data_IF_787445248269
#
_entry.id   IF_787445248269
#
_cell.length_a   1.000
_cell.length_b   1.000
_cell.length_c   1.000
_cell.angle_alpha   90.00
_cell.angle_beta   90.00
_cell.angle_gamma   90.00
#
_symmetry.space_group_name_H-M   'P 1'
#
loop_
_entity.id
_entity.type
_entity.pdbx_description
1 polymer ?
#
# COMPACT_ATOMS: atom_id res chain seq x y z
N UNK A 1 -10.52 19.85 3.76
CA UNK A 1 -10.77 19.49 2.68
C UNK A 1 -11.69 18.58 2.28
N UNK A 2 -12.32 18.30 2.13
CA UNK A 2 -12.81 16.98 1.19
C UNK A 2 -12.15 16.51 0.19
N UNK A 3 -11.58 15.27 0.86
CA UNK A 3 -10.97 14.38 0.02
C UNK A 3 -11.99 13.41 -0.44
N UNK A 4 -12.53 14.26 -1.58
CA UNK A 4 -13.79 13.39 -2.39
C UNK A 4 -12.49 11.97 -3.15
N UNK A 5 -13.01 10.92 -2.38
CA UNK A 5 -12.44 9.51 -2.81
C UNK A 5 -12.17 9.19 -4.15
N UNK A 6 -10.99 9.76 -5.05
CA UNK A 6 -10.94 9.44 -6.48
C UNK A 6 -11.39 8.10 -6.53
N UNK A 7 -12.66 7.39 -6.43
CA UNK A 7 -12.50 5.72 -7.25
C UNK A 7 -12.57 6.05 -7.90
N UNK A 8 -11.82 6.16 -9.19
CA UNK A 8 -12.35 6.55 -10.54
C UNK A 8 -11.70 5.04 -11.26
N UNK A 9 -13.40 4.68 -11.16
CA UNK A 9 -13.36 2.76 -11.95
C UNK A 9 -12.89 3.49 -13.60
N UNK A 10 -12.14 2.53 -14.08
CA UNK A 10 -11.83 2.56 -15.75
C UNK A 10 -12.10 0.74 -16.07
N UNK A 11 -11.78 1.11 -17.47
CA UNK A 11 -11.68 0.11 -17.65
C UNK A 11 -10.90 -0.10 -19.11
N UNK A 12 -10.14 -0.96 -19.26
CA UNK A 12 -9.11 -1.63 -20.15
C UNK A 12 -9.30 -2.78 -20.49
N UNK A 13 -10.28 -3.11 -21.74
CA UNK A 13 -10.19 -4.58 -22.09
C UNK A 13 -10.68 -4.49 -21.91
N UNK A 14 -10.96 -6.50 -21.14
CA UNK A 14 -11.91 -7.27 -20.74
C UNK A 14 -11.54 -7.00 -18.84
N UNK A 15 -10.78 -5.94 -18.30
CA UNK A 15 -10.51 -5.89 -17.54
C UNK A 15 -11.37 -4.66 -16.84
N UNK A 16 -11.75 -4.35 -15.57
CA UNK A 16 -12.23 -3.71 -14.85
C UNK A 16 -11.12 -2.66 -13.64
N UNK A 17 -10.80 -2.21 -13.90
CA UNK A 17 -9.71 -1.41 -12.92
C UNK A 17 -10.45 -0.14 -11.95
N UNK A 18 -10.13 -0.53 -10.24
CA UNK A 18 -10.65 0.24 -9.62
C UNK A 18 -9.39 0.48 -9.04
N UNK A 19 -9.17 1.90 -8.53
CA UNK A 19 -8.47 2.45 -7.45
C UNK A 19 -8.71 2.03 -5.66
N UNK A 20 -7.88 1.48 -4.96
CA UNK A 20 -7.89 1.02 -3.59
C UNK A 20 -7.58 2.40 -2.86
N UNK A 21 -7.80 3.20 -2.42
CA UNK A 21 -7.53 3.87 -1.04
C UNK A 21 -7.08 2.64 0.38
N UNK A 22 -5.54 2.70 0.10
CA UNK A 22 -5.58 1.84 1.66
C UNK A 22 -4.74 2.66 2.36
N UNK A 23 -5.35 3.67 2.32
CA UNK A 23 -4.56 4.68 3.71
C UNK A 23 -3.25 5.74 2.79
N UNK A 24 -2.64 6.04 4.26
CA UNK A 24 -1.50 6.89 3.57
C UNK A 24 -0.23 6.67 4.57
N UNK A 25 0.83 7.53 4.19
CA UNK A 25 1.65 7.66 5.30
C UNK A 25 2.41 9.26 4.97
N UNK A 26 3.48 9.53 5.54
CA UNK A 26 4.09 10.78 5.38
C UNK A 26 6.03 10.35 5.78
N UNK A 27 6.50 10.77 4.35
CA UNK A 27 7.95 10.70 4.68
C UNK A 27 8.88 12.05 4.33
N UNK A 28 9.87 12.01 4.84
CA UNK A 28 10.88 13.23 4.60
C UNK A 28 10.89 13.38 2.82
N UNK A 29 10.58 14.80 2.87
CA UNK A 29 10.38 15.22 1.62
C UNK A 29 11.52 15.45 0.78
N UNK A 30 12.86 15.49 1.52
CA UNK A 30 14.32 15.58 1.01
C UNK A 30 14.86 14.66 0.13
N UNK A 31 13.81 13.13 1.18
CA UNK A 31 14.35 11.78 0.39
C UNK A 31 13.75 11.60 -0.52
N UNK A 32 12.25 11.99 -0.88
CA UNK A 32 11.54 11.68 -1.66
C UNK A 32 12.00 12.44 -3.28
N UNK A 33 12.16 13.73 -3.16
CA UNK A 33 12.65 14.88 -4.10
C UNK A 33 14.29 14.55 -4.38
N UNK A 34 14.76 14.14 -3.35
CA UNK A 34 16.60 13.67 -4.24
C UNK A 34 16.90 14.62 -4.07
N UNK A 35 17.99 15.35 -5.11
CA UNK A 35 18.74 16.57 -5.25
C UNK A 35 18.01 17.69 -5.51
N UNK A 36 16.63 17.92 -5.35
CA UNK A 36 15.60 18.83 -5.54
C UNK A 36 15.83 19.60 -5.16
N UNK A 37 15.67 20.86 -4.77
CA UNK A 37 16.08 21.75 -3.31
C UNK A 37 14.59 22.03 -2.38
N UNK A 38 14.85 22.11 -1.55
CA UNK A 38 13.68 22.26 -1.12
C UNK A 38 12.50 23.58 -1.61
N UNK A 39 13.38 24.54 -1.30
CA UNK A 39 12.45 25.60 -2.43
C UNK A 39 11.78 25.54 -3.48
N UNK A 40 11.99 24.38 -4.44
CA UNK A 40 11.16 23.84 -5.26
C UNK A 40 9.94 23.09 -4.90
N UNK A 41 10.63 21.84 -4.72
CA UNK A 41 9.88 20.80 -4.35
C UNK A 41 8.40 20.83 -2.86
N UNK A 42 8.63 22.06 -2.17
CA UNK A 42 7.89 22.85 -1.51
C UNK A 42 6.73 23.34 -1.87
N UNK A 43 7.09 23.96 -2.85
CA UNK A 43 5.79 25.22 -3.92
C UNK A 43 4.50 23.46 -4.42
N UNK A 44 5.19 22.28 -4.70
CA UNK A 44 4.18 21.46 -5.10
C UNK A 44 3.70 20.89 -3.93
N UNK A 45 4.17 20.14 -3.05
CA UNK A 45 3.69 19.22 -1.57
C UNK A 45 3.74 19.72 -0.54
N UNK A 46 3.23 20.64 0.37
CA UNK A 46 3.49 21.17 1.58
C UNK A 46 4.06 20.15 2.78
N UNK A 47 5.12 20.33 2.80
CA UNK A 47 5.60 19.34 3.85
C UNK A 47 5.17 19.98 5.42
N UNK A 48 4.95 18.91 6.69
CA UNK A 48 5.29 19.20 7.67
C UNK A 48 5.68 19.90 9.13
N UNK A 49 6.17 19.92 9.68
CA UNK A 49 6.57 20.64 10.82
C UNK A 49 8.06 19.72 11.04
N UNK A 50 7.73 17.96 10.85
CA UNK A 50 9.16 17.60 10.77
C UNK A 50 9.60 17.27 9.48
N UNK A 51 9.43 17.98 8.38
CA UNK A 51 9.63 18.28 6.74
C UNK A 51 9.02 17.25 6.02
N UNK A 52 8.04 15.83 6.67
CA UNK A 52 7.52 15.33 6.01
C UNK A 52 6.45 15.69 4.81
N UNK A 53 6.10 15.20 3.56
CA UNK A 53 5.29 15.19 2.75
C UNK A 53 4.45 14.04 2.68
N UNK A 54 2.77 14.22 2.59
CA UNK A 54 2.08 13.26 2.43
C UNK A 54 2.06 12.38 1.08
N UNK A 55 2.05 10.67 1.41
CA UNK A 55 2.10 10.52 0.63
C UNK A 55 1.06 9.08 0.40
N UNK A 56 0.06 8.94 -0.44
CA UNK A 56 -1.26 8.16 -0.59
C UNK A 56 -0.41 6.41 -0.79
N UNK A 57 -1.14 5.22 -0.11
CA UNK A 57 -1.35 4.38 -0.71
C UNK A 57 -2.26 3.82 -1.14
N UNK A 58 -1.91 4.27 -2.62
CA UNK A 58 -2.90 4.05 -4.08
C UNK A 58 -3.00 2.85 -4.73
N UNK A 59 -3.56 1.72 -4.51
CA UNK A 59 -3.26 0.63 -4.72
C UNK A 59 -4.27 0.09 -6.26
N UNK A 60 -3.99 -1.08 -7.10
CA UNK A 60 -5.22 -1.11 -8.26
C UNK A 60 -5.80 -2.17 -7.92
N UNK A 61 -7.17 -2.19 -8.21
CA UNK A 61 -7.83 -3.84 -8.24
C UNK A 61 -8.41 -3.99 -9.71
N UNK A 62 -7.88 -4.76 -9.70
CA UNK A 62 -8.59 -5.48 -11.54
C UNK A 62 -9.20 -6.87 -11.61
N UNK A 63 -10.25 -6.45 -11.80
CA UNK A 63 -11.57 -8.09 -12.13
C UNK A 63 -11.50 -7.74 -13.56
N UNK A 64 -11.33 -9.35 -13.87
CA UNK A 64 -11.51 -9.62 -15.08
C UNK A 64 -13.39 -9.89 -15.60
N UNK A 65 -14.19 -9.35 -16.43
CA UNK A 65 -15.39 -9.80 -16.67
C UNK A 65 -15.75 -11.25 -17.35
N UNK A 66 -15.29 -11.66 -17.76
CA UNK A 66 -15.04 -13.31 -18.37
C UNK A 66 -14.52 -14.54 -17.59
N UNK A 67 -13.24 -14.19 -17.03
CA UNK A 67 -12.91 -15.27 -16.05
C UNK A 67 -12.54 -14.52 -15.08
N UNK A 68 -12.69 -15.74 -13.90
CA UNK A 68 -12.57 -16.13 -12.24
C UNK A 68 -11.54 -15.64 -11.48
N UNK A 69 -11.04 -14.26 -12.44
CA UNK A 69 -9.75 -13.82 -12.13
C UNK A 69 -10.00 -12.25 -11.44
N UNK A 70 -9.65 -12.25 -10.20
CA UNK A 70 -9.42 -11.06 -8.75
C UNK A 70 -7.46 -10.64 -8.26
N UNK A 71 -7.17 -9.23 -9.60
CA UNK A 71 -5.90 -9.00 -9.44
C UNK A 71 -5.49 -8.51 -8.14
N UNK A 72 -4.54 -7.91 -7.50
CA UNK A 72 -4.30 -6.62 -6.92
C UNK A 72 -3.52 -6.33 -7.13
N UNK A 73 -2.34 -5.17 -7.29
CA UNK A 73 -1.56 -4.55 -7.67
C UNK A 73 -0.90 -3.89 -6.21
N UNK A 74 0.24 -4.41 -5.68
CA UNK A 74 0.81 -4.07 -3.62
C UNK A 74 -0.70 -4.46 -3.41
N UNK A 75 0.05 -4.42 -1.88
CA UNK A 75 -0.83 -4.52 -0.68
C UNK A 75 -0.84 -3.26 0.41
N UNK A 76 0.03 -2.13 0.11
CA UNK A 76 0.15 -1.64 1.29
C UNK A 76 1.09 -1.57 2.26
N UNK A 77 0.51 -0.79 3.33
CA UNK A 77 1.53 -1.44 4.94
C UNK A 77 1.18 -2.62 5.58
N UNK A 78 0.23 -2.79 5.60
CA UNK A 78 -0.40 -4.17 6.55
C UNK A 78 -0.62 -3.55 7.90
N UNK A 79 -0.28 -4.43 8.85
CA UNK A 79 -0.79 -4.16 10.07
C UNK A 79 0.33 -4.43 11.04
N UNK A 80 1.67 -4.82 10.37
CA UNK A 80 3.14 -5.43 11.06
C UNK A 80 3.87 -4.65 11.78
N UNK A 81 3.53 -3.21 12.23
CA UNK A 81 4.23 -1.99 12.67
C UNK A 81 3.60 -1.55 13.67
N UNK A 82 4.79 -0.82 15.00
CA UNK A 82 3.83 -0.67 16.12
C UNK A 82 3.89 1.16 16.38
N UNK A 83 3.21 1.84 17.31
CA UNK A 83 3.27 3.13 17.60
C UNK A 83 3.98 3.63 17.20
N UNK A 84 5.14 3.50 17.68
CA UNK A 84 6.60 4.48 17.10
C UNK A 84 6.47 4.73 15.66
N UNK A 85 6.63 3.37 14.69
CA UNK A 85 6.75 3.62 13.67
C UNK A 85 5.09 4.49 13.07
N UNK A 86 3.97 4.38 13.11
CA UNK A 86 2.86 4.32 12.66
C UNK A 86 3.32 6.24 13.17
N UNK A 87 3.60 6.56 14.38
CA UNK A 87 3.87 8.08 14.45
C UNK A 87 5.27 8.38 13.51
N UNK A 88 6.36 7.98 13.73
CA UNK A 88 7.76 8.44 12.74
C UNK A 88 7.26 8.37 11.01
N UNK A 89 6.18 7.82 10.54
CA UNK A 89 5.84 7.98 9.42
C UNK A 89 4.22 8.32 9.36
N UNK A 90 4.02 9.00 10.08
CA UNK A 90 2.48 9.55 10.36
C UNK A 90 1.28 8.78 9.35
N UNK A 91 1.10 7.32 9.80
CA UNK A 91 0.51 6.22 9.07
C UNK A 91 -0.86 6.78 9.41
N UNK A 92 -1.63 6.76 8.44
CA UNK A 92 -3.30 6.86 8.41
C UNK A 92 -3.87 6.00 7.91
N UNK A 93 -5.24 5.68 8.38
CA UNK A 93 -6.26 4.48 7.89
C UNK A 93 -6.95 5.11 6.46
N UNK A 94 -7.78 4.33 5.72
CA UNK A 94 -8.40 4.94 4.42
C UNK A 94 -9.34 6.15 5.24
N UNK A 95 -9.88 6.02 6.56
CA UNK A 95 -11.55 6.23 7.23
C UNK A 95 -10.62 7.19 8.25
N UNK A 96 -9.47 7.40 8.52
CA UNK A 96 -8.50 8.04 9.68
C UNK A 96 -8.24 7.50 10.50
N UNK A 97 -8.36 6.90 11.67
CA UNK A 97 -8.06 6.59 12.23
C UNK A 97 -8.10 5.19 12.52
N UNK A 98 -7.06 4.02 12.57
CA UNK A 98 -7.03 2.80 12.53
C UNK A 98 -7.43 2.15 13.64
N UNK A 99 -8.53 1.12 13.69
CA UNK A 99 -9.18 0.75 14.80
C UNK A 99 -8.70 -0.47 14.84
N UNK A 100 -7.62 -1.21 14.50
CA UNK A 100 -6.91 -2.60 14.12
C UNK A 100 -7.32 -3.30 13.03
N UNK A 101 -8.19 -3.17 12.36
CA UNK A 101 -8.70 -3.74 10.46
C UNK A 101 -7.30 -3.54 10.12
N UNK A 102 -7.44 -4.08 9.20
CA UNK A 102 -6.22 -4.01 8.07
C UNK A 102 -7.27 -2.93 7.13
N UNK A 103 -5.91 -1.93 6.70
CA UNK A 103 -6.48 -0.73 5.69
C UNK A 103 -7.03 -1.74 4.32
N UNK A 104 -6.33 -2.15 4.39
CA UNK A 104 -6.68 -3.18 2.70
C UNK A 104 -8.17 -3.84 2.79
N UNK A 105 -8.30 -4.66 4.13
CA UNK A 105 -9.47 -5.40 3.97
C UNK A 105 -10.92 -4.23 4.25
N UNK A 106 -10.77 -3.15 4.45
CA UNK A 106 -11.56 -2.00 4.48
C UNK A 106 -12.03 -1.76 3.04
N UNK A 107 -10.20 -1.43 2.62
CA UNK A 107 -10.47 -0.80 1.04
C UNK A 107 -11.47 -1.53 -0.09
N UNK A 108 -11.07 -3.25 0.38
CA UNK A 108 -11.68 -3.45 -0.57
C UNK A 108 -13.11 -4.15 -0.01
N UNK A 109 -13.24 -4.07 0.99
CA UNK A 109 -14.81 -4.38 1.25
C UNK A 109 -15.71 -3.01 0.94
N UNK A 110 -15.07 -2.37 0.77
CA UNK A 110 -16.17 -0.61 -0.16
C UNK A 110 -16.34 -1.09 -1.35
N UNK A 111 -15.41 -2.06 -1.94
CA UNK A 111 -15.35 -2.64 -3.35
C UNK A 111 -16.10 -3.80 -3.57
N UNK A 112 -16.68 -4.55 -2.07
CA UNK A 112 -17.34 -5.83 -2.59
C UNK A 112 -16.93 -7.02 -3.04
N UNK A 113 -15.56 -6.58 -2.39
CA UNK A 113 -14.23 -8.11 -2.41
C UNK A 113 -13.86 -8.42 -1.41
N UNK A 114 -13.59 -9.68 -0.89
CA UNK A 114 -13.15 -10.44 0.55
C UNK A 114 -11.66 -10.39 -0.39
N UNK A 115 -11.00 -10.73 0.80
CA UNK A 115 -9.73 -11.32 0.97
C UNK A 115 -9.28 -12.72 0.18
N UNK A 116 -10.43 -13.45 0.20
CA UNK A 116 -10.18 -14.73 -0.63
C UNK A 116 -10.62 -14.96 -1.53
N UNK A 117 -11.39 -14.11 -2.36
CA UNK A 117 -11.45 -13.67 -3.86
C UNK A 117 -10.27 -12.96 -4.49
N UNK A 118 -9.42 -13.01 -3.87
CA UNK A 118 -8.24 -12.32 -4.70
C UNK A 118 -7.29 -13.74 -5.20
N UNK A 119 -7.22 -13.66 -6.80
CA UNK A 119 -6.75 -14.79 -6.72
C UNK A 119 -5.22 -14.38 -7.83
N UNK A 120 -4.45 -13.37 -7.82
CA UNK A 120 -3.38 -13.25 -7.94
C UNK A 120 -2.88 -11.84 -7.63
N UNK A 121 -2.15 -11.41 -6.68
CA UNK A 121 -0.97 -10.00 -5.99
C UNK A 121 0.05 -10.34 -7.16
N UNK A 122 -0.08 -9.13 -7.91
CA UNK A 122 1.50 -8.07 -8.30
C UNK A 122 2.14 -7.05 -7.35
N UNK A 123 3.44 -7.57 -6.79
CA UNK A 123 4.17 -6.60 -6.30
C UNK A 123 5.01 -5.99 -7.25
N UNK A 124 4.99 -4.85 -6.82
CA UNK A 124 5.69 -3.58 -7.48
C UNK A 124 6.85 -3.98 -7.36
N UNK A 125 7.23 -3.83 -5.91
CA UNK A 125 8.70 -3.86 -5.18
C UNK A 125 8.03 -4.79 -3.42
N UNK A 126 9.27 -4.56 -3.03
CA UNK A 126 9.21 -5.28 -1.60
C UNK A 126 9.53 -4.36 -0.61
N UNK A 127 8.93 -2.94 -0.75
CA UNK A 127 8.85 -1.69 0.54
C UNK A 127 7.71 -2.13 1.26
N UNK A 128 8.15 -1.65 2.45
CA UNK A 128 7.28 -1.66 3.60
C UNK A 128 5.56 -1.31 3.20
N UNK A 129 5.48 -0.28 2.24
CA UNK A 129 4.50 0.19 1.92
C UNK A 129 3.42 -0.19 0.71
N UNK A 130 4.47 -1.27 -0.05
CA UNK A 130 4.16 -1.93 -0.68
C UNK A 130 3.39 -3.13 -0.77
N UNK A 131 4.80 -3.90 -0.27
CA UNK A 131 4.32 -5.63 0.13
C UNK A 131 3.97 -5.57 1.62
N UNK A 132 3.70 -4.82 2.36
CA UNK A 132 3.48 -4.90 4.27
C UNK A 132 2.19 -5.62 4.24
N UNK A 133 1.21 -5.35 3.38
CA UNK A 133 -0.28 -5.99 3.39
C UNK A 133 -0.27 -7.73 2.90
N UNK A 134 0.66 -7.81 2.69
CA UNK A 134 1.22 -9.54 2.29
C UNK A 134 0.61 -10.41 3.18
N UNK A 135 0.99 -10.04 4.23
CA UNK A 135 0.85 -10.72 5.46
C UNK A 135 0.09 -10.16 6.51
N UNK A 136 -0.20 -10.74 7.25
CA UNK A 136 -1.13 -9.90 8.60
C UNK A 136 -1.22 -11.00 9.88
N UNK A 137 -1.30 -10.06 11.15
CA UNK A 137 -0.93 -10.50 12.52
C UNK A 137 -2.19 -11.16 12.76
N UNK A 138 -2.02 -12.28 12.92
CA UNK A 138 -3.18 -13.11 14.05
C UNK A 138 -3.57 -12.88 15.44
N UNK A 139 -4.58 -12.57 15.64
CA UNK A 139 -4.81 -12.16 17.55
C UNK A 139 -3.74 -13.49 18.00
N UNK A 140 -3.80 -14.45 17.87
CA UNK A 140 -2.50 -15.12 18.33
C UNK A 140 -1.06 -14.76 18.37
N UNK A 141 -0.99 -13.60 17.67
CA UNK A 141 0.55 -12.98 17.64
C UNK A 141 1.08 -13.65 16.16
N UNK A 142 1.01 -14.96 15.39
CA UNK A 142 1.51 -15.26 14.48
C UNK A 142 1.16 -14.48 13.23
N UNK A 143 2.07 -14.43 12.01
CA UNK A 143 2.04 -13.52 10.68
C UNK A 143 1.31 -14.79 9.90
N UNK A 144 0.39 -14.49 9.16
CA UNK A 144 0.07 -15.06 8.40
C UNK A 144 -0.60 -14.52 7.23
N UNK A 145 -0.57 -15.71 5.76
CA UNK A 145 -0.73 -14.78 4.33
C UNK A 145 -1.99 -14.11 4.60
N UNK A 146 -2.32 -12.75 3.99
CA UNK A 146 -3.58 -12.16 3.84
C UNK A 146 -4.42 -12.94 2.92
N UNK A 147 -3.90 -12.88 1.56
CA UNK A 147 -4.21 -14.21 0.95
C UNK A 147 -4.46 -15.42 0.95
N UNK A 148 -5.04 -16.13 1.34
CA UNK A 148 -4.62 -17.35 1.28
C UNK A 148 -4.98 -18.89 0.27
N UNK A 149 -5.25 -17.77 -1.05
CA UNK A 149 -5.64 -18.54 -2.06
C UNK A 149 -4.81 -17.83 -3.35
N UNK A 150 -4.01 -16.46 -3.21
CA UNK A 150 -3.46 -16.11 -4.27
C UNK A 150 -2.16 -16.20 -4.56
N UNK A 151 -1.90 -16.23 -5.77
CA UNK A 151 -0.38 -16.55 -6.48
C UNK A 151 0.11 -14.96 -6.27
N UNK A 152 1.08 -15.05 -5.78
CA UNK A 152 2.03 -13.99 -5.60
C UNK A 152 3.14 -14.13 -6.82
N UNK A 153 3.03 -12.40 -7.59
CA UNK A 153 4.10 -12.69 -8.33
C UNK A 153 5.24 -11.50 -8.07
N UNK A 154 6.55 -11.68 -8.40
CA UNK A 154 7.30 -10.34 -7.84
C UNK A 154 8.51 -10.52 -9.02
N UNK A 155 9.61 -9.17 -8.58
CA UNK A 155 10.92 -9.93 -9.77
C UNK A 155 12.04 -10.57 -8.82
N UNK A 156 11.91 -11.46 -9.54
CA UNK A 156 13.27 -12.24 -8.82
C UNK A 156 14.36 -11.35 -7.91
N UNK A 157 14.86 -10.55 -8.71
CA UNK A 157 16.09 -9.77 -8.15
C UNK A 157 15.15 -8.78 -7.09
N UNK A 158 13.81 -8.37 -7.17
CA UNK A 158 13.97 -7.24 -5.79
C UNK A 158 13.66 -8.66 -4.54
N UNK A 159 12.86 -9.85 -5.14
CA UNK A 159 13.56 -10.50 -3.56
C UNK A 159 14.75 -10.92 -3.10
N UNK A 160 15.48 -11.14 -4.31
CA UNK A 160 17.26 -11.17 -3.88
C UNK A 160 17.50 -10.31 -2.91
N UNK A 161 16.93 -8.50 -3.24
CA UNK A 161 17.62 -7.39 -2.38
C UNK A 161 16.72 -7.59 -1.12
N UNK A 162 15.56 -7.71 -1.03
CA UNK A 162 14.53 -8.11 0.26
C UNK A 162 15.46 -8.67 1.52
N UNK A 163 15.83 -9.94 0.55
CA UNK A 163 16.55 -11.18 1.65
C UNK A 163 17.87 -10.82 2.09
N UNK A 164 18.41 -9.66 1.05
CA UNK A 164 19.84 -9.31 1.10
C UNK A 164 20.27 -8.02 0.72
N UNK A 165 19.30 -7.17 1.57
CA UNK A 165 19.47 -5.61 1.45
C UNK A 165 20.97 -5.26 1.47
N UNK A 166 21.20 -4.20 1.04
CA UNK A 166 22.00 -3.43 1.27
C UNK A 166 22.22 -2.02 2.23
N UNK A 167 23.26 -1.55 2.19
CA UNK A 167 22.84 -0.44 3.62
C UNK A 167 22.05 0.70 3.55
N UNK A 168 21.28 1.04 2.36
CA UNK A 168 20.76 1.91 1.65
C UNK A 168 18.77 1.35 2.34
N UNK A 169 18.94 0.15 1.83
CA UNK A 169 17.54 -0.41 1.34
C UNK A 169 17.46 -1.16 2.79
N UNK A 170 18.17 -1.48 3.76
CA UNK A 170 18.18 -2.24 5.10
C UNK A 170 16.72 -1.21 6.18
N UNK A 171 16.07 -2.10 6.40
CA UNK A 171 14.87 -1.21 7.02
C UNK A 171 15.19 -1.24 8.36
#
# INVERSE_FOLDING_TARGET
>A
MDVETCTRTRWIGPWRVDAVEAGGLSLDGGSMFGSVPRGLWQKRIAPDAEHRIPLAMRLLLLRHRIEDRVVLIDTGIGDKFDATFAERFAVKAPDGESDGTLPLEVALGELGVSLGEVTDVVLTHLHFDHGGGVSRRAATGEVLPTFPTATHYLQRSNLETAERPNSRERA
#
